data_IF_108004624208
#
_entry.id   IF_108004624208
#
_cell.length_a   1.000
_cell.length_b   1.000
_cell.length_c   1.000
_cell.angle_alpha   90.00
_cell.angle_beta   90.00
_cell.angle_gamma   90.00
#
_symmetry.space_group_name_H-M   'P 1'
#
loop_
_entity.id
_entity.type
_entity.pdbx_description
1 polymer ?
#
# COMPACT_ATOMS: atom_id res chain seq x y z
N UNK A 1 -2.98 25.78 84.52
CA UNK A 1 -2.10 24.00 84.42
C UNK A 1 -2.39 24.14 82.43
N UNK A 2 -0.43 24.65 82.76
CA UNK A 2 -0.61 24.87 80.94
C UNK A 2 0.57 23.20 80.76
N UNK A 3 0.24 22.16 80.02
CA UNK A 3 1.06 21.29 79.62
C UNK A 3 1.88 21.61 78.04
N UNK A 4 3.26 21.75 78.73
CA UNK A 4 4.10 21.66 77.63
C UNK A 4 4.33 20.40 77.31
N UNK A 5 4.05 20.16 75.56
CA UNK A 5 4.54 18.61 75.15
C UNK A 5 6.19 18.54 74.65
N UNK A 6 7.08 17.66 75.21
CA UNK A 6 8.09 17.24 74.50
C UNK A 6 8.14 17.39 73.53
N UNK A 7 9.29 17.37 72.56
CA UNK A 7 9.49 17.50 71.10
C UNK A 7 9.74 16.23 70.87
N UNK A 8 9.20 15.46 69.50
CA UNK A 8 9.29 14.07 69.21
C UNK A 8 10.67 14.01 69.04
N UNK A 9 11.60 12.85 69.39
CA UNK A 9 12.38 12.52 69.62
C UNK A 9 13.05 11.97 67.88
N UNK A 10 14.52 12.66 67.14
CA UNK A 10 14.58 12.26 65.72
C UNK A 10 14.32 11.60 65.45
N UNK A 11 14.42 10.02 65.92
CA UNK A 11 14.36 8.72 65.58
C UNK A 11 13.10 8.36 65.36
N UNK A 12 12.13 9.10 65.65
CA UNK A 12 10.36 8.69 65.79
C UNK A 12 10.40 9.30 63.88
N UNK A 13 10.92 11.12 64.28
CA UNK A 13 10.57 11.64 62.37
C UNK A 13 11.19 10.45 61.71
N UNK A 14 12.59 10.11 61.79
CA UNK A 14 12.54 9.51 60.91
C UNK A 14 12.43 8.18 60.34
N UNK A 15 11.62 7.33 61.37
CA UNK A 15 10.45 6.01 61.31
C UNK A 15 9.63 7.08 60.70
N UNK A 16 8.87 7.73 60.45
CA UNK A 16 7.57 8.34 60.08
C UNK A 16 7.89 8.02 58.68
N UNK A 17 9.46 9.42 58.40
CA UNK A 17 9.64 9.58 57.32
C UNK A 17 9.61 8.14 55.91
N UNK A 18 10.67 7.07 56.48
CA UNK A 18 10.51 6.09 56.18
C UNK A 18 9.07 4.86 55.58
N UNK A 19 8.79 5.21 56.79
CA UNK A 19 7.22 4.26 56.20
C UNK A 19 6.38 5.23 55.12
N UNK A 20 6.54 6.30 55.24
CA UNK A 20 5.87 7.33 54.20
C UNK A 20 6.03 7.04 52.84
N UNK A 21 7.80 6.93 52.80
CA UNK A 21 8.22 6.61 51.46
C UNK A 21 7.85 5.25 51.40
N UNK A 22 7.64 3.96 51.88
CA UNK A 22 7.43 3.00 51.57
C UNK A 22 6.46 2.64 51.36
N UNK A 23 5.18 3.23 51.71
CA UNK A 23 3.58 3.02 51.40
C UNK A 23 3.62 3.87 49.90
N UNK A 24 4.93 4.67 49.84
CA UNK A 24 4.08 5.53 48.35
C UNK A 24 4.81 4.92 47.52
N UNK A 25 6.34 3.93 47.60
CA UNK A 25 6.63 3.19 47.01
C UNK A 25 5.95 1.69 46.74
N UNK A 26 5.19 1.03 47.82
CA UNK A 26 3.70 0.16 47.34
C UNK A 26 2.87 0.27 46.59
N UNK A 27 2.26 1.93 46.91
CA UNK A 27 1.27 2.45 45.63
C UNK A 27 1.80 2.99 44.64
N UNK A 28 2.87 3.21 44.04
CA UNK A 28 3.45 3.02 42.63
C UNK A 28 3.63 1.64 42.61
N UNK A 29 4.00 0.59 42.66
CA UNK A 29 3.97 -0.47 42.49
C UNK A 29 2.92 -1.49 42.02
N UNK A 30 2.18 -0.63 42.94
CA UNK A 30 0.44 -1.66 43.08
C UNK A 30 -0.32 -0.99 41.87
N UNK A 31 -0.21 0.38 41.84
CA UNK A 31 -0.83 1.31 40.55
C UNK A 31 -0.13 0.66 38.82
N UNK A 32 1.70 0.80 38.74
CA UNK A 32 1.92 0.44 37.52
C UNK A 32 2.04 -1.08 37.89
N UNK A 33 1.42 -1.99 37.80
CA UNK A 33 0.94 -3.45 37.89
C UNK A 33 -0.24 -3.45 37.53
N UNK A 34 -1.00 -3.13 38.28
CA UNK A 34 -2.81 -3.14 37.78
C UNK A 34 -2.77 -2.18 36.71
N UNK A 35 -1.91 -1.34 36.02
CA UNK A 35 -1.64 -0.09 35.03
C UNK A 35 -1.52 -1.47 33.59
N UNK A 36 -0.29 -2.32 34.09
CA UNK A 36 0.24 -3.58 33.09
C UNK A 36 -0.85 -4.74 33.05
N UNK A 37 -1.37 -5.23 33.94
CA UNK A 37 -2.61 -5.69 33.78
C UNK A 37 -3.84 -5.49 32.84
N UNK A 38 -4.24 -4.22 33.40
CA UNK A 38 -5.42 -3.63 32.61
C UNK A 38 -5.39 -3.52 30.90
N UNK A 39 -3.99 -3.07 30.55
CA UNK A 39 -3.57 -3.05 29.46
C UNK A 39 -3.19 -4.38 28.68
N UNK A 40 -2.75 -5.45 30.00
CA UNK A 40 -2.74 -6.68 29.37
C UNK A 40 -3.98 -7.54 28.87
N UNK A 41 -5.18 -7.61 29.71
CA UNK A 41 -6.50 -7.52 29.41
C UNK A 41 -7.32 -7.20 29.03
N UNK A 42 -7.09 -5.72 28.34
CA UNK A 42 -7.37 -5.21 26.80
C UNK A 42 -7.43 -6.28 25.99
N UNK A 43 -5.82 -6.53 25.99
CA UNK A 43 -5.10 -7.60 24.94
C UNK A 43 -6.10 -8.95 24.73
N UNK A 44 -6.38 -9.83 26.05
CA UNK A 44 -6.57 -10.69 25.96
C UNK A 44 -8.35 -11.17 26.12
N UNK A 45 -9.06 -10.11 25.68
CA UNK A 45 -10.68 -10.01 26.28
C UNK A 45 -11.38 -9.30 24.97
N UNK A 46 -10.83 -9.63 23.62
CA UNK A 46 -10.97 -9.22 22.56
C UNK A 46 -10.21 -10.17 21.05
N UNK A 47 -10.45 -11.14 21.03
CA UNK A 47 -9.75 -12.26 20.40
C UNK A 47 -9.73 -11.77 19.03
N UNK A 48 -8.42 -11.48 18.64
CA UNK A 48 -8.36 -11.13 17.13
C UNK A 48 -8.80 -11.11 16.10
N UNK A 49 -9.86 -10.13 15.85
CA UNK A 49 -10.80 -10.39 14.61
C UNK A 49 -11.26 -8.45 14.30
N UNK A 50 -10.55 -7.78 15.09
CA UNK A 50 -10.81 -6.36 14.42
C UNK A 50 -10.38 -6.34 13.25
N UNK A 51 -10.71 -5.05 12.43
CA UNK A 51 -10.02 -5.07 11.32
C UNK A 51 -9.11 -4.25 10.99
N UNK A 52 -8.53 -3.47 12.61
CA UNK A 52 -7.66 -2.49 12.71
C UNK A 52 -6.31 -3.97 13.11
N UNK A 53 -6.63 -5.08 13.62
CA UNK A 53 -5.73 -6.05 13.65
C UNK A 53 -5.49 -6.62 12.90
N UNK A 54 -6.47 -6.99 11.53
CA UNK A 54 -6.07 -7.72 10.33
C UNK A 54 -5.21 -6.63 9.78
N UNK A 55 -5.58 -5.62 9.53
CA UNK A 55 -4.64 -4.26 8.56
C UNK A 55 -3.23 -4.31 9.27
N UNK A 56 -2.91 -4.39 10.81
CA UNK A 56 -1.92 -4.33 11.02
C UNK A 56 -1.37 -5.84 11.37
N UNK A 57 -1.77 -6.47 11.05
CA UNK A 57 -0.68 -8.20 10.85
C UNK A 57 -0.65 -7.90 9.35
N UNK A 58 -1.15 -7.38 7.99
CA UNK A 58 -1.24 -7.24 6.52
C UNK A 58 -0.33 -6.23 6.61
N UNK A 59 0.24 -5.11 7.54
CA UNK A 59 1.28 -4.09 7.50
C UNK A 59 2.23 -4.95 7.88
N UNK A 60 2.32 -6.03 9.11
CA UNK A 60 3.75 -6.18 9.76
C UNK A 60 4.27 -7.65 9.19
N UNK A 61 3.05 -8.48 7.90
CA UNK A 61 3.43 -9.45 7.67
C UNK A 61 4.25 -9.41 6.44
N UNK A 62 5.45 -10.22 6.26
CA UNK A 62 6.43 -10.16 4.95
C UNK A 62 6.18 -11.62 4.42
N UNK A 63 6.08 -11.57 3.26
CA UNK A 63 6.51 -12.54 2.59
C UNK A 63 8.35 -12.44 1.47
N UNK A 64 8.70 -13.62 0.94
CA UNK A 64 9.79 -13.16 -0.10
C UNK A 64 8.89 -13.44 -1.28
N UNK A 65 8.56 -12.54 -2.31
CA UNK A 65 8.79 -12.77 -3.62
C UNK A 65 9.69 -13.12 -4.42
N UNK A 66 9.55 -13.43 -5.32
CA UNK A 66 10.33 -13.34 -6.51
C UNK A 66 9.66 -12.96 -7.64
N UNK A 67 10.08 -12.00 -8.43
CA UNK A 67 9.68 -11.25 -9.45
C UNK A 67 9.55 -11.99 -10.61
N UNK A 68 8.94 -12.15 -11.78
CA UNK A 68 9.33 -13.50 -13.09
C UNK A 68 8.20 -12.69 -13.76
N UNK A 69 8.12 -12.96 -15.11
CA UNK A 69 7.49 -12.60 -15.95
C UNK A 69 6.58 -13.65 -16.07
N UNK A 70 5.08 -13.29 -16.49
CA UNK A 70 3.83 -13.97 -16.52
C UNK A 70 3.45 -13.52 -18.17
N UNK A 71 3.75 -14.32 -19.00
CA UNK A 71 2.83 -14.42 -20.62
C UNK A 71 1.59 -13.95 -20.33
N UNK A 72 0.78 -14.78 -19.22
CA UNK A 72 -0.66 -13.82 -19.31
C UNK A 72 -1.10 -12.72 -19.17
N UNK A 73 -0.33 -12.19 -17.66
CA UNK A 73 -0.05 -10.92 -17.50
C UNK A 73 1.03 -9.92 -18.34
N UNK A 74 1.22 -10.56 -19.19
CA UNK A 74 2.03 -9.55 -20.35
C UNK A 74 1.33 -9.34 -22.21
N UNK A 75 -0.24 -10.14 -22.03
CA UNK A 75 -0.68 -10.02 -23.09
C UNK A 75 -1.82 -9.54 -23.22
N UNK A 76 -1.98 -8.72 -24.20
CA UNK A 76 -3.50 -7.76 -24.74
C UNK A 76 -4.42 -8.94 -25.26
N UNK A 77 -4.08 -10.11 -25.36
CA UNK A 77 -5.33 -10.68 -26.02
C UNK A 77 -6.43 -10.82 -25.08
N UNK A 78 -7.56 -10.82 -25.33
CA UNK A 78 -9.28 -11.12 -24.70
C UNK A 78 -9.11 -12.52 -24.00
N UNK A 79 -8.25 -13.38 -24.37
CA UNK A 79 -8.41 -14.94 -23.40
C UNK A 79 -8.14 -14.54 -22.35
N UNK A 80 -7.07 -13.42 -21.49
CA UNK A 80 -6.46 -12.90 -20.44
C UNK A 80 -7.40 -12.01 -19.56
N UNK A 81 -8.50 -11.63 -20.41
CA UNK A 81 -9.25 -10.52 -19.98
C UNK A 81 -9.63 -11.11 -18.02
N UNK A 82 -10.02 -12.57 -17.81
CA UNK A 82 -10.68 -13.02 -16.94
C UNK A 82 -9.37 -13.14 -15.54
N UNK A 83 -8.54 -13.14 -16.12
CA UNK A 83 -7.46 -12.85 -14.87
C UNK A 83 -7.51 -11.43 -14.54
N UNK A 84 -7.54 -10.07 -14.98
CA UNK A 84 -7.51 -8.97 -14.94
C UNK A 84 -8.82 -8.59 -14.16
N UNK A 85 -10.08 -9.39 -14.48
CA UNK A 85 -11.49 -8.97 -13.70
C UNK A 85 -11.93 -10.05 -13.03
N UNK A 86 -11.45 -10.79 -12.88
CA UNK A 86 -12.05 -11.92 -11.60
C UNK A 86 -11.26 -12.83 -11.21
N UNK A 87 -9.54 -12.94 -11.28
CA UNK A 87 -8.92 -13.40 -10.38
C UNK A 87 -7.63 -12.55 -9.46
N UNK A 88 -7.68 -11.54 -10.33
CA UNK A 88 -6.95 -10.15 -9.46
C UNK A 88 -7.78 -9.52 -8.46
N UNK A 89 -9.02 -9.24 -8.72
CA UNK A 89 -9.52 -8.84 -7.98
C UNK A 89 -10.77 -9.82 -6.70
N UNK A 90 -10.98 -9.61 -5.94
CA UNK A 90 -12.07 -10.46 -5.14
C UNK A 90 -13.34 -10.60 -5.91
N UNK A 91 -14.18 -11.37 -5.77
CA UNK A 91 -15.43 -11.19 -6.47
C UNK A 91 -16.09 -9.97 -5.98
N UNK A 92 -16.40 -9.22 -4.51
CA UNK A 92 -16.99 -8.19 -4.17
C UNK A 92 -16.24 -7.02 -4.38
N UNK A 93 -15.00 -7.29 -5.47
CA UNK A 93 -14.52 -5.80 -6.33
C UNK A 93 -13.35 -5.12 -5.33
N UNK A 94 -13.05 -5.79 -4.17
CA UNK A 94 -11.90 -5.49 -3.40
C UNK A 94 -12.32 -4.56 -1.80
N UNK A 95 -14.00 -4.59 -2.02
CA UNK A 95 -14.61 -3.58 -1.12
C UNK A 95 -14.52 -3.94 0.45
N UNK A 96 -14.65 -3.32 1.94
CA UNK A 96 -15.06 -4.09 2.77
C UNK A 96 -16.32 -3.65 3.42
N UNK A 97 -17.04 -4.36 3.70
CA UNK A 97 -18.84 -3.57 4.02
C UNK A 97 -18.71 -3.46 5.23
N UNK A 98 -18.94 -2.11 5.69
CA UNK A 98 -19.32 -1.37 7.33
C UNK A 98 -20.35 -1.38 7.63
N UNK A 99 -21.26 -1.78 8.30
CA UNK A 99 -22.43 -1.91 8.70
C UNK A 99 -22.51 -0.04 9.89
N UNK A 100 -23.68 0.45 9.34
CA UNK A 100 -23.78 1.82 10.18
C UNK A 100 -24.85 1.31 10.99
N UNK A 101 -24.87 2.00 12.13
CA UNK A 101 -25.72 2.10 13.02
C UNK A 101 -27.63 2.06 12.35
N UNK A 102 -27.65 2.74 11.39
CA UNK A 102 -28.82 3.44 10.87
C UNK A 102 -29.91 2.38 9.77
N UNK A 103 -28.94 1.01 9.78
CA UNK A 103 -29.64 0.04 8.62
C UNK A 103 -29.26 0.25 7.43
N UNK A 104 -28.06 1.05 7.20
CA UNK A 104 -27.59 1.38 5.90
C UNK A 104 -25.64 0.82 6.00
N UNK A 105 -25.50 -0.12 4.91
CA UNK A 105 -24.20 -0.40 4.59
C UNK A 105 -23.49 0.63 4.02
N UNK A 106 -22.18 1.06 4.15
CA UNK A 106 -20.82 1.65 3.38
C UNK A 106 -19.86 0.56 2.74
N UNK A 107 -19.65 0.77 1.80
CA UNK A 107 -18.65 0.19 1.46
C UNK A 107 -17.28 1.22 1.30
N UNK A 108 -15.90 0.13 1.63
CA UNK A 108 -14.83 0.83 1.69
C UNK A 108 -13.91 0.27 0.69
N UNK A 109 -13.17 0.70 0.15
CA UNK A 109 -12.00 0.53 -0.42
C UNK A 109 -10.99 -0.10 0.29
N UNK A 110 -10.20 -1.58 -0.36
CA UNK A 110 -8.71 -1.64 0.20
C UNK A 110 -8.01 -0.99 -1.02
N UNK A 111 -7.00 -0.04 -0.74
CA UNK A 111 -6.35 0.40 -1.92
C UNK A 111 -5.44 -0.20 -2.73
N UNK A 112 -5.13 -1.76 -2.47
CA UNK A 112 -4.13 -2.48 -3.27
C UNK A 112 -5.00 -3.07 -4.27
N UNK A 113 -6.68 -3.12 -3.94
CA UNK A 113 -7.32 -3.77 -4.77
C UNK A 113 -8.07 -2.44 -6.02
N UNK A 114 -7.76 -1.18 -5.43
CA UNK A 114 -8.15 0.04 -6.49
C UNK A 114 -7.19 0.04 -7.30
N UNK A 115 -5.78 0.03 -6.88
CA UNK A 115 -4.62 0.10 -7.59
C UNK A 115 -4.30 -1.36 -8.98
N UNK A 116 -5.00 -2.44 -8.54
CA UNK A 116 -5.19 -3.63 -9.86
C UNK A 116 -6.23 -2.80 -10.66
N UNK A 117 -7.75 -2.59 -9.82
CA UNK A 117 -8.31 -2.26 -10.87
C UNK A 117 -8.31 -0.99 -11.94
N UNK A 118 -7.55 0.09 -11.94
CA UNK A 118 -6.77 0.75 -12.15
C UNK A 118 -5.88 0.30 -13.26
N UNK A 119 -5.30 -0.55 -12.99
CA UNK A 119 -4.04 -1.08 -13.75
C UNK A 119 -4.86 -1.94 -14.91
N UNK A 120 -6.28 -2.56 -14.51
CA UNK A 120 -6.55 -3.18 -15.48
C UNK A 120 -7.48 -2.96 -16.53
N UNK A 121 -8.11 -1.07 -16.05
CA UNK A 121 -8.66 -0.70 -16.77
C UNK A 121 -7.63 0.12 -17.84
N UNK A 122 -6.52 0.40 -17.59
CA UNK A 122 -5.38 0.83 -18.45
C UNK A 122 -5.22 -0.18 -19.75
N UNK A 123 -4.88 -1.36 -19.24
CA UNK A 123 -4.91 -2.25 -20.35
C UNK A 123 -5.94 -2.39 -20.79
N UNK A 124 -7.35 -2.68 -20.45
CA UNK A 124 -8.67 -2.15 -21.51
C UNK A 124 -8.36 -1.39 -22.90
N UNK A 125 -7.88 -0.21 -22.14
CA UNK A 125 -7.84 1.15 -23.40
C UNK A 125 -6.69 0.97 -24.04
N UNK A 126 -5.86 0.05 -23.72
CA UNK A 126 -4.77 -0.12 -24.87
C UNK A 126 -5.13 -1.25 -25.47
N UNK A 127 -5.77 -2.57 -25.00
CA UNK A 127 -6.50 -3.10 -26.16
C UNK A 127 -7.91 -2.33 -27.21
N UNK A 128 -8.66 -1.69 -26.56
CA UNK A 128 -9.38 -0.59 -27.57
C UNK A 128 -8.34 0.06 -28.45
N UNK A 129 -7.22 0.69 -28.58
CA UNK A 129 -6.56 1.53 -28.80
C UNK A 129 -5.71 0.78 -29.97
N UNK A 130 -5.41 -0.51 -29.69
CA UNK A 130 -4.70 -1.49 -30.74
C UNK A 130 -5.66 -1.82 -31.64
N UNK A 131 -7.21 -2.40 -31.44
CA UNK A 131 -7.80 -2.61 -32.14
C UNK A 131 -8.34 -1.24 -33.45
N UNK A 132 -8.39 -0.19 -32.45
CA UNK A 132 -8.54 1.16 -33.65
C UNK A 132 -7.76 0.98 -34.65
N UNK A 133 -6.26 1.15 -33.52
CA UNK A 133 -5.25 1.87 -34.88
C UNK A 133 -4.96 0.55 -35.83
N UNK A 134 -5.16 -1.29 -35.34
CA UNK A 134 -5.05 -2.29 -37.18
C UNK A 134 -5.99 -1.97 -38.01
N UNK A 135 -7.43 -1.55 -37.37
CA UNK A 135 -8.36 -1.39 -38.10
C UNK A 135 -8.10 0.08 -39.29
N UNK A 136 -7.45 1.10 -38.76
CA UNK A 136 -6.93 2.24 -39.07
C UNK A 136 -5.93 1.81 -40.31
N UNK A 137 -5.13 0.82 -40.25
CA UNK A 137 -4.19 0.29 -41.17
C UNK A 137 -4.27 -0.57 -42.13
N UNK A 138 -5.73 -1.50 -41.60
CA UNK A 138 -6.42 -2.24 -43.07
C UNK A 138 -7.09 -0.82 -44.16
N UNK A 139 -7.72 0.33 -43.31
CA UNK A 139 -8.19 1.08 -44.16
C UNK A 139 -7.75 1.75 -44.97
N UNK A 140 -6.01 1.61 -44.76
CA UNK A 140 -5.48 2.50 -45.55
C UNK A 140 -5.18 4.02 -45.77
N UNK A 141 -5.38 4.42 -44.75
CA UNK A 141 -5.32 5.89 -44.83
C UNK A 141 -4.59 6.64 -45.19
N UNK A 142 -4.27 7.81 -45.40
CA UNK A 142 -3.20 8.53 -46.21
C UNK A 142 -2.51 8.58 -44.54
N UNK A 143 -2.97 9.27 -43.40
CA UNK A 143 -2.29 9.20 -41.95
C UNK A 143 -1.61 8.03 -41.84
N UNK A 144 -1.79 7.00 -42.21
CA UNK A 144 -1.13 5.81 -41.79
C UNK A 144 0.42 5.47 -42.87
N UNK A 145 0.00 5.90 -44.02
CA UNK A 145 0.83 6.22 -45.27
C UNK A 145 2.09 7.34 -44.85
N UNK A 146 1.94 8.17 -44.39
CA UNK A 146 3.08 9.18 -43.28
C UNK A 146 3.15 8.33 -42.76
N UNK A 147 2.89 8.04 -41.74
CA UNK A 147 3.63 7.50 -41.03
C UNK A 147 4.67 6.42 -40.89
N UNK A 148 4.20 5.53 -41.73
CA UNK A 148 4.99 4.57 -42.68
C UNK A 148 6.20 5.06 -43.12
N UNK A 149 6.27 6.05 -43.44
CA UNK A 149 7.63 7.19 -44.27
C UNK A 149 8.49 7.25 -43.32
N UNK A 150 8.01 7.70 -42.19
CA UNK A 150 8.80 8.45 -41.19
C UNK A 150 9.30 7.52 -40.46
N UNK A 151 8.85 5.94 -40.17
CA UNK A 151 9.89 4.93 -40.08
C UNK A 151 10.94 4.72 -40.71
N UNK A 152 10.80 5.36 -41.85
CA UNK A 152 12.19 4.12 -42.94
C UNK A 152 13.33 5.23 -43.12
N UNK A 153 13.07 6.52 -42.11
CA UNK A 153 15.09 6.92 -42.09
C UNK A 153 14.93 7.21 -40.45
N UNK A 154 14.41 5.99 -39.45
CA UNK A 154 15.32 5.52 -38.83
C UNK A 154 16.05 3.65 -39.20
N UNK A 155 17.04 4.66 -40.00
CA UNK A 155 17.84 3.60 -40.47
C UNK A 155 19.18 3.35 -39.20
N UNK A 156 18.68 4.04 -37.63
CA UNK A 156 19.47 3.08 -36.22
C UNK A 156 19.28 1.85 -36.34
N UNK A 157 20.70 1.14 -37.05
CA UNK A 157 20.74 -0.24 -36.55
C UNK A 157 20.98 -0.47 -35.03
N UNK A 158 20.20 -1.10 -34.45
CA UNK A 158 20.30 -1.06 -33.02
C UNK A 158 21.08 -2.64 -33.22
N UNK A 159 23.05 -2.88 -32.97
CA UNK A 159 23.52 -3.57 -33.16
C UNK A 159 23.43 -4.54 -32.40
N UNK A 160 22.80 -4.80 -32.00
CA UNK A 160 22.92 -6.58 -31.13
C UNK A 160 21.57 -7.21 -30.84
N UNK A 161 20.59 -6.66 -31.95
CA UNK A 161 19.24 -7.86 -31.75
C UNK A 161 18.69 -7.67 -33.24
N UNK A 162 18.80 -8.40 -34.10
CA UNK A 162 17.85 -7.89 -35.72
C UNK A 162 16.42 -8.96 -34.97
N UNK A 163 15.70 -8.01 -34.73
CA UNK A 163 14.31 -8.53 -34.07
C UNK A 163 13.82 -7.10 -34.88
N UNK A 164 12.17 -7.44 -35.70
CA UNK A 164 11.54 -6.28 -36.23
C UNK A 164 10.72 -5.33 -34.66
N UNK A 165 10.65 -4.20 -34.58
CA UNK A 165 9.75 -2.96 -33.61
C UNK A 165 8.79 -3.59 -33.15
N UNK A 166 8.58 -4.99 -32.75
CA UNK A 166 7.94 -5.18 -31.37
C UNK A 166 8.63 -4.64 -30.20
N UNK A 167 9.17 -4.52 -29.98
CA UNK A 167 9.93 -3.61 -28.73
C UNK A 167 8.67 -3.13 -27.83
N UNK A 168 8.39 -1.84 -28.50
CA UNK A 168 7.39 -1.00 -27.38
C UNK A 168 5.95 -1.68 -26.84
N UNK A 169 5.32 -2.86 -27.70
CA UNK A 169 4.27 -3.50 -27.27
C UNK A 169 4.74 -4.36 -25.69
N UNK A 170 5.75 -5.50 -26.28
CA UNK A 170 6.49 -6.44 -25.32
C UNK A 170 6.63 -5.40 -24.12
N UNK A 171 7.47 -4.41 -23.97
CA UNK A 171 7.99 -3.29 -23.39
C UNK A 171 6.99 -3.25 -22.29
N UNK A 172 5.59 -2.57 -22.71
CA UNK A 172 4.62 -1.94 -22.30
C UNK A 172 3.70 -2.63 -21.19
N UNK A 173 3.84 -4.12 -21.76
CA UNK A 173 2.85 -5.47 -20.94
C UNK A 173 3.84 -6.20 -20.24
N UNK A 174 5.16 -6.32 -20.37
CA UNK A 174 6.40 -6.17 -19.13
C UNK A 174 5.94 -5.89 -18.16
N UNK A 175 6.24 -4.10 -18.29
CA UNK A 175 6.01 -3.49 -16.59
C UNK A 175 4.41 -3.45 -16.47
N UNK A 176 3.06 -4.02 -17.03
CA UNK A 176 1.94 -4.18 -16.31
C UNK A 176 2.32 -5.31 -15.41
N UNK A 177 2.62 -6.49 -15.82
CA UNK A 177 2.99 -7.48 -15.04
C UNK A 177 3.82 -7.00 -13.39
N UNK A 178 5.00 -6.21 -14.05
CA UNK A 178 6.24 -5.48 -12.96
C UNK A 178 5.06 -4.85 -11.99
N UNK A 179 4.33 -4.06 -12.52
CA UNK A 179 2.94 -3.28 -11.57
C UNK A 179 2.23 -3.98 -10.73
N UNK A 180 1.67 -4.77 -11.71
CA UNK A 180 0.89 -5.98 -10.59
C UNK A 180 1.44 -6.79 -9.87
N UNK A 181 2.95 -6.99 -9.69
CA UNK A 181 3.79 -7.77 -8.84
C UNK A 181 4.02 -6.70 -7.62
N UNK A 182 4.35 -5.56 -8.10
CA UNK A 182 4.66 -4.56 -7.64
C UNK A 182 3.45 -4.21 -6.00
N UNK A 183 2.16 -3.85 -6.82
CA UNK A 183 1.12 -3.90 -5.84
C UNK A 183 0.82 -5.18 -5.44
N UNK A 184 0.69 -5.94 -5.37
CA UNK A 184 0.48 -7.24 -4.50
C UNK A 184 1.81 -7.56 -3.64
N UNK A 185 2.87 -7.13 -3.54
CA UNK A 185 4.44 -6.75 -3.12
C UNK A 185 4.07 -6.51 -1.84
N UNK A 186 3.55 -4.96 -2.46
CA UNK A 186 3.37 -3.74 -1.14
C UNK A 186 2.03 -3.80 -0.40
N UNK A 187 1.04 -4.43 -1.40
CA UNK A 187 0.16 -4.88 -0.47
C UNK A 187 -0.92 -3.50 0.51
N UNK A 188 -1.14 -2.00 -0.65
CA UNK A 188 -1.38 -1.37 0.09
C UNK A 188 -2.66 -1.83 0.74
N UNK A 189 -2.31 -1.53 2.36
CA UNK A 189 -3.48 -1.94 3.38
C UNK A 189 -4.19 -0.77 3.59
N UNK A 190 -4.00 0.63 2.76
CA UNK A 190 -5.10 1.92 2.90
C UNK A 190 -6.68 1.22 3.12
N UNK A 191 -7.26 1.96 3.98
CA UNK A 191 -8.72 1.57 3.50
C UNK A 191 -9.28 3.04 3.37
N UNK A 192 -9.84 3.19 1.90
CA UNK A 192 -10.31 4.23 1.14
C UNK A 192 -11.74 4.37 1.55
N UNK A 193 -12.13 5.94 1.81
CA UNK A 193 -13.70 5.92 2.33
C UNK A 193 -14.20 6.41 0.67
N UNK A 194 -15.82 6.23 0.91
CA UNK A 194 -16.48 7.11 -0.36
C UNK A 194 -16.64 8.08 -0.85
N UNK A 195 -15.87 8.99 -1.27
CA UNK A 195 -16.63 9.96 -1.56
C UNK A 195 -18.66 10.26 -2.43
N UNK A 196 -18.65 10.83 -2.41
CA UNK A 196 -20.52 11.24 -2.91
C UNK A 196 -20.47 12.13 -4.31
N UNK A 197 -20.74 11.22 -5.60
CA UNK A 197 -20.96 11.86 -6.60
C UNK A 197 -22.32 13.09 -6.52
N UNK A 198 -22.46 13.53 -7.64
CA UNK A 198 -23.58 14.80 -7.46
C UNK A 198 -25.15 14.07 -7.29
N UNK A 199 -25.13 12.75 -7.67
CA UNK A 199 -26.37 12.03 -7.53
C UNK A 199 -26.40 11.46 -6.30
N UNK A 200 -25.32 11.62 -5.80
CA UNK A 200 -25.49 11.26 -4.06
C UNK A 200 -25.13 9.61 -4.43
N UNK A 201 -24.28 9.43 -5.12
CA UNK A 201 -23.75 7.91 -4.94
C UNK A 201 -22.73 7.48 -4.44
N UNK A 202 -22.49 6.84 -3.79
CA UNK A 202 -20.96 6.49 -3.20
C UNK A 202 -19.89 5.73 -3.90
N UNK A 203 -18.56 6.61 -3.82
CA UNK A 203 -17.76 5.94 -5.10
C UNK A 203 -16.33 5.79 -4.58
N UNK A 204 -15.70 4.85 -5.16
CA UNK A 204 -14.07 4.91 -4.04
C UNK A 204 -13.08 5.76 -5.23
N UNK A 205 -12.63 6.54 -5.04
CA UNK A 205 -11.76 7.40 -5.98
C UNK A 205 -10.72 7.77 -6.13
N UNK A 206 -10.03 6.77 -4.74
CA UNK A 206 -8.75 6.49 -4.39
C UNK A 206 -8.08 8.46 -3.81
N UNK A 207 -8.48 9.35 -3.71
CA UNK A 207 -8.01 10.78 -3.26
C UNK A 207 -8.00 10.69 -1.72
N UNK A 208 -7.26 11.35 -0.96
CA UNK A 208 -7.37 11.27 0.61
C UNK A 208 -6.13 11.07 1.17
N UNK A 209 -5.49 11.59 2.43
CA UNK A 209 -4.85 11.16 2.87
C UNK A 209 -3.96 10.02 3.30
N UNK A 210 -2.32 10.52 2.30
CA UNK A 210 -1.96 8.35 2.66
C UNK A 210 -0.48 8.88 3.83
N UNK A 211 -0.09 7.65 4.63
CA UNK A 211 1.13 7.52 5.21
C UNK A 211 2.48 6.84 3.97
N UNK A 212 3.49 8.09 3.68
CA UNK A 212 4.11 7.07 2.65
C UNK A 212 5.55 7.07 3.01
N UNK A 213 6.02 6.57 2.27
CA UNK A 213 7.83 6.27 2.97
C UNK A 213 8.45 7.73 1.95
N UNK A 214 9.34 8.34 2.60
CA UNK A 214 10.10 9.68 2.11
C UNK A 214 10.79 9.30 1.05
N UNK A 215 9.85 9.75 -0.58
CA UNK A 215 10.90 8.99 -1.69
C UNK A 215 11.93 10.20 -1.92
N UNK A 216 12.04 11.00 -1.53
CA UNK A 216 13.12 12.33 -1.53
C UNK A 216 14.51 11.61 -1.33
N UNK A 217 14.52 10.97 -0.13
CA UNK A 217 15.74 10.11 0.34
C UNK A 217 16.17 9.43 -0.84
N UNK A 218 15.41 8.22 -1.82
CA UNK A 218 15.57 7.44 -2.72
C UNK A 218 16.40 8.34 -4.14
N UNK A 219 15.44 9.36 -4.13
CA UNK A 219 15.91 10.81 -5.39
C UNK A 219 17.40 10.89 -5.03
N UNK A 220 17.62 11.36 -4.15
CA UNK A 220 18.92 11.97 -3.76
C UNK A 220 19.54 10.90 -3.55
N UNK A 221 19.76 9.89 -3.04
CA UNK A 221 21.00 8.79 -3.27
C UNK A 221 21.08 8.33 -4.57
N UNK A 222 19.91 8.31 -5.86
CA UNK A 222 20.05 8.29 -6.84
C UNK A 222 20.46 9.32 -8.12
N UNK A 223 20.62 10.45 -7.65
CA UNK A 223 21.05 11.66 -8.06
C UNK A 223 22.84 11.88 -8.04
N UNK A 224 22.57 11.30 -6.71
CA UNK A 224 24.24 11.61 -5.79
C UNK A 224 25.21 10.75 -6.85
N UNK A 225 24.53 9.25 -6.94
CA UNK A 225 25.26 8.01 -7.29
C UNK A 225 26.18 8.78 -8.80
N UNK A 226 25.30 9.47 -9.56
CA UNK A 226 26.05 10.09 -10.92
C UNK A 226 27.28 10.77 -10.60
N UNK A 227 27.61 11.38 -9.54
CA UNK A 227 28.85 12.29 -9.32
C UNK A 227 29.72 11.22 -8.31
N UNK A 228 28.78 10.40 -7.43
CA UNK A 228 30.25 9.23 -6.47
C UNK A 228 29.26 7.55 -6.39
N UNK A 229 30.12 7.19 -7.47
CA UNK A 229 28.95 6.15 -7.77
C UNK A 229 29.71 5.20 -6.30
N UNK A 230 28.29 4.43 -6.07
CA UNK A 230 28.42 3.53 -5.10
C UNK A 230 29.08 1.81 -5.58
N UNK A 231 29.72 1.28 -4.18
CA UNK A 231 30.85 0.36 -4.12
C UNK A 231 29.64 -0.32 -4.19
N UNK A 232 30.39 -1.97 -4.48
CA UNK A 232 29.94 -3.15 -4.78
C UNK A 232 29.45 -4.01 -3.52
N UNK A 233 29.57 -2.92 -2.16
CA UNK A 233 29.96 -3.66 -0.85
C UNK A 233 28.74 -2.55 -0.34
N UNK A 234 28.17 -1.46 -1.02
CA UNK A 234 27.06 -0.97 -0.61
C UNK A 234 25.84 -1.60 -1.28
N UNK A 235 26.13 -2.11 -1.89
CA UNK A 235 24.45 -3.04 -2.57
C UNK A 235 24.11 -4.30 -2.20
#
# INVERSE_FOLDING_TARGET
>A
MNQQGEPPSRRRKLGTVLLILWYAMSIVICTYSALKFLSETESSASGGNSLATLLRRVRSSSRMAVFSEHHNYTSLDHDFDWLWENDLLTPNGGYLTADKKTHNTDKLGISMFHQLHCLGMIREEMQHLHHVIEASRARGSAYAQIHQMARRHSDGVDLDSGRPAHHDEEHTMHCFDYLRQTMLCLADSTVERPGQLSDGKPYINGMGQRKCRNWELLYAASTRSDSEPMSDDEL
#
